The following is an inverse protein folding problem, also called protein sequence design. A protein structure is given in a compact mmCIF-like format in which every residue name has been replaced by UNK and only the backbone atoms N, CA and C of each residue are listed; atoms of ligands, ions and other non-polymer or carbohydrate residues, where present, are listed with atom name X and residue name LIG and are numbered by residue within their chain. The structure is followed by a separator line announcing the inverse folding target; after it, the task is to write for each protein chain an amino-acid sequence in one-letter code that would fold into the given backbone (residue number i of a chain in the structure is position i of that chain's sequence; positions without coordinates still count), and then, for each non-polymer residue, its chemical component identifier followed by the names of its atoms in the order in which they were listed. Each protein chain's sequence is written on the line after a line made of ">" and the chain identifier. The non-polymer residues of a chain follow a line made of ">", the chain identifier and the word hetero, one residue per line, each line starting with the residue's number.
data_IF_602151819274
#
_entry.id   IF_602151819274
#
_cell.length_a   1.000
_cell.length_b   1.000
_cell.length_c   1.000
_cell.angle_alpha   90.00
_cell.angle_beta   90.00
_cell.angle_gamma   90.00
#
_symmetry.space_group_name_H-M   'P 1'
#
loop_
_entity.id
_entity.type
_entity.pdbx_description
1 polymer ?
#
# COMPACT_ATOMS: atom_id res chain seq x y z
N UNK A 1 5.56 -17.80 -3.02
CA UNK A 1 6.27 -17.85 -4.89
C UNK A 1 7.41 -18.70 -4.29
N UNK A 2 8.33 -18.62 -3.54
CA UNK A 2 9.73 -19.63 -3.12
C UNK A 2 8.86 -21.07 -2.92
N UNK A 3 8.37 -21.86 -2.67
CA UNK A 3 7.84 -22.82 -2.42
C UNK A 3 7.27 -23.58 -3.39
N UNK A 4 7.18 -22.41 -5.03
CA UNK A 4 6.88 -23.05 -6.28
C UNK A 4 8.43 -23.96 -6.90
N UNK A 5 8.97 -23.37 -6.20
CA UNK A 5 10.38 -23.57 -6.73
C UNK A 5 10.37 -25.47 -6.60
N UNK A 6 10.00 -25.91 -5.49
CA UNK A 6 9.93 -27.12 -5.25
C UNK A 6 9.07 -28.28 -5.63
N UNK A 7 8.14 -27.51 -6.40
CA UNK A 7 6.74 -28.15 -7.61
C UNK A 7 7.75 -29.34 -8.57
N UNK A 8 7.55 -30.23 -8.43
CA UNK A 8 8.23 -31.65 -9.40
C UNK A 8 6.48 -32.04 -10.48
N UNK A 9 6.43 -32.42 -11.58
CA UNK A 9 5.67 -32.78 -12.20
C UNK A 9 4.75 -33.98 -11.38
N UNK A 10 5.43 -34.46 -10.32
CA UNK A 10 4.59 -35.47 -9.23
C UNK A 10 3.56 -34.33 -8.59
N UNK A 11 3.54 -33.36 -8.10
CA UNK A 11 2.80 -32.77 -7.11
C UNK A 11 2.10 -31.65 -7.73
N UNK A 12 1.49 -32.04 -9.15
CA UNK A 12 0.87 -30.45 -10.03
C UNK A 12 0.07 -29.62 -9.05
N UNK A 13 -0.66 -30.36 -7.98
CA UNK A 13 -1.93 -29.77 -7.36
C UNK A 13 -1.76 -28.88 -6.29
N UNK A 14 -0.05 -29.81 -5.47
CA UNK A 14 0.06 -28.72 -4.42
C UNK A 14 0.70 -27.88 -5.14
N UNK A 15 1.43 -27.47 -6.02
CA UNK A 15 1.90 -26.18 -7.15
C UNK A 15 0.78 -25.46 -7.17
N UNK A 16 -0.21 -25.94 -7.66
CA UNK A 16 -1.67 -25.10 -8.04
C UNK A 16 -2.34 -24.63 -6.44
N UNK A 17 -2.52 -24.96 -5.47
CA UNK A 17 -2.68 -25.04 -4.62
C UNK A 17 -1.96 -23.54 -3.47
N UNK A 18 -0.43 -23.54 -3.71
CA UNK A 18 0.51 -22.61 -3.15
C UNK A 18 0.12 -21.52 -3.81
N UNK A 19 -0.31 -21.40 -5.84
CA UNK A 19 -0.23 -20.18 -6.40
C UNK A 19 -1.49 -19.58 -5.87
N UNK A 20 -2.73 -20.31 -5.80
CA UNK A 20 -3.64 -19.91 -4.91
C UNK A 20 -3.90 -19.57 -3.64
N UNK A 21 -3.48 -19.85 -2.83
CA UNK A 21 -2.61 -18.77 -1.50
C UNK A 21 -1.91 -17.90 -1.59
N UNK A 22 -1.41 -17.74 -2.46
CA UNK A 22 -0.29 -16.52 -2.50
C UNK A 22 -1.37 -15.42 -3.47
N UNK A 23 -2.12 -15.86 -4.10
CA UNK A 23 -2.95 -15.03 -4.93
C UNK A 23 -4.29 -14.08 -3.68
N UNK A 24 -5.03 -15.63 -3.06
CA UNK A 24 -5.22 -14.99 -1.99
C UNK A 24 -4.77 -13.97 -0.78
N UNK A 25 -4.28 -14.22 -0.49
CA UNK A 25 -3.15 -13.74 0.63
C UNK A 25 -2.69 -12.66 0.25
N UNK A 26 -2.41 -12.29 -0.95
CA UNK A 26 -2.14 -10.57 -2.12
C UNK A 26 -3.18 -9.98 -2.11
N UNK A 27 -4.43 -10.67 -2.07
CA UNK A 27 -5.78 -9.67 -1.91
C UNK A 27 -6.23 -9.40 -0.90
N UNK A 28 -5.97 -10.12 0.11
CA UNK A 28 -5.93 -9.44 1.72
C UNK A 28 -5.19 -7.91 1.88
N UNK A 29 -3.30 -8.45 1.57
CA UNK A 29 -2.53 -7.38 2.00
C UNK A 29 -2.82 -6.37 1.23
N UNK A 30 -3.58 -6.42 -0.07
CA UNK A 30 -3.38 -5.43 -0.85
C UNK A 30 -4.74 -4.43 -0.28
N UNK A 31 -5.79 -5.14 -0.61
CA UNK A 31 -7.14 -4.73 -0.42
C UNK A 31 -7.49 -4.09 0.70
N UNK A 32 -6.82 -4.78 2.17
CA UNK A 32 -7.45 -4.07 3.49
C UNK A 32 -6.16 -3.54 4.03
N UNK A 33 -5.02 -3.37 3.31
CA UNK A 33 -3.68 -3.50 3.98
C UNK A 33 -3.37 -1.89 3.59
N UNK A 34 -2.78 -1.92 2.02
CA UNK A 34 -1.68 -1.20 1.13
C UNK A 34 -3.19 0.31 0.76
N UNK A 35 -4.03 -0.42 -0.24
CA UNK A 35 -4.97 0.90 -0.07
C UNK A 35 -5.93 1.45 1.01
N UNK A 36 -6.57 1.30 1.76
CA UNK A 36 -6.60 1.44 2.70
C UNK A 36 -6.39 2.80 3.50
N UNK A 37 -4.68 2.10 3.56
CA UNK A 37 -3.89 2.63 4.50
C UNK A 37 -3.33 4.23 4.12
N UNK A 38 -3.64 4.39 2.56
CA UNK A 38 -3.63 6.04 1.78
C UNK A 38 -4.54 6.68 2.20
N UNK A 39 -5.97 6.38 1.80
CA UNK A 39 -7.21 6.89 2.15
C UNK A 39 -7.06 7.47 4.05
N UNK A 40 -6.69 6.87 5.23
CA UNK A 40 -6.69 7.12 6.51
C UNK A 40 -5.46 8.18 6.27
N UNK A 41 -4.89 7.54 6.14
CA UNK A 41 -3.13 8.87 5.84
C UNK A 41 -3.17 10.22 5.48
N UNK A 42 -3.93 10.56 4.09
CA UNK A 42 -3.52 11.32 3.01
C UNK A 42 -5.63 11.74 2.33
N UNK A 43 -6.72 11.65 3.09
CA UNK A 43 -7.73 11.38 2.86
C UNK A 43 -7.75 12.49 1.43
N UNK A 44 -7.16 13.76 1.53
CA UNK A 44 -7.66 14.89 0.65
C UNK A 44 -6.49 14.91 -0.69
N UNK A 45 -5.59 13.16 -0.76
CA UNK A 45 -4.60 13.56 -1.47
C UNK A 45 -4.72 12.15 -1.99
N UNK A 46 -5.41 11.23 -2.10
CA UNK A 46 -5.44 9.57 -1.44
C UNK A 46 -5.23 9.18 -2.94
N UNK A 47 -6.22 9.70 -4.23
CA UNK A 47 -6.59 9.25 -5.70
C UNK A 47 -5.14 9.26 -6.28
N UNK A 48 -4.12 10.57 -5.87
CA UNK A 48 -3.16 10.94 -6.63
C UNK A 48 -1.98 10.42 -6.14
N UNK A 49 -1.79 9.77 -4.70
CA UNK A 49 -0.33 9.41 -4.54
C UNK A 49 -1.05 7.92 -4.81
N UNK A 50 -2.03 7.46 -4.69
CA UNK A 50 -2.25 6.02 -4.65
C UNK A 50 -1.86 5.70 -6.65
N UNK A 51 -2.73 6.90 -7.53
CA UNK A 51 -2.36 7.21 -8.80
C UNK A 51 -0.31 6.92 -9.50
N UNK A 52 0.34 7.67 -8.65
CA UNK A 52 1.21 7.83 -9.11
C UNK A 52 2.57 6.42 -8.32
N UNK A 53 1.69 5.96 -7.19
CA UNK A 53 1.72 4.38 -6.72
C UNK A 53 1.68 3.39 -7.98
N UNK A 54 0.80 3.52 -7.95
CA UNK A 54 0.40 2.79 -9.27
C UNK A 54 1.19 2.64 -10.71
N UNK A 55 1.46 3.94 -11.18
CA UNK A 55 2.31 4.20 -12.28
C UNK A 55 4.00 3.42 -12.28
N UNK A 56 4.04 3.69 -10.70
CA UNK A 56 5.64 3.64 -10.66
C UNK A 56 5.21 1.45 -10.70
N UNK A 57 4.21 1.13 -9.72
CA UNK A 57 4.27 -0.03 -9.79
C UNK A 57 4.34 -0.51 -11.64
N UNK A 58 3.62 -0.01 -12.63
CA UNK A 58 3.77 -0.88 -13.66
C UNK A 58 4.53 -0.60 -14.37
N UNK A 59 5.18 0.64 -14.19
CA UNK A 59 6.98 0.67 -15.09
C UNK A 59 7.57 -0.40 -14.49
N UNK A 60 7.85 -0.77 -12.69
CA UNK A 60 8.48 -2.20 -12.42
C UNK A 60 7.92 -3.24 -13.21
N UNK A 61 6.85 -3.28 -13.55
CA UNK A 61 6.09 -4.56 -14.33
C UNK A 61 6.63 -4.83 -15.77
N UNK A 62 6.89 -3.33 -16.21
CA UNK A 62 7.40 -3.76 -17.50
C UNK A 62 8.45 -4.03 -17.53
N UNK A 63 9.10 -3.75 -16.76
CA UNK A 63 10.80 -3.87 -16.49
C UNK A 63 11.03 -5.38 -16.10
N UNK A 64 10.10 -5.88 -15.29
CA UNK A 64 9.89 -7.74 -14.50
C UNK A 64 9.71 -8.10 -15.61
N UNK A 65 9.16 -7.88 -16.88
CA UNK A 65 8.64 -8.74 -17.71
C UNK A 65 10.11 -8.38 -18.77
N UNK A 66 10.64 -7.71 -18.87
CA UNK A 66 11.97 -7.67 -19.88
C UNK A 66 12.74 -8.69 -18.99
N UNK A 67 13.05 -8.19 -17.95
CA UNK A 67 13.80 -9.39 -17.23
C UNK A 67 13.77 -11.05 -17.08
N UNK A 68 12.15 -11.17 -16.96
CA UNK A 68 11.76 -12.25 -17.33
C UNK A 68 12.10 -13.10 -18.74
N UNK A 69 12.27 -12.35 -19.28
CA UNK A 69 12.32 -12.65 -21.17
C UNK A 69 13.69 -13.11 -21.36
N UNK A 70 14.57 -12.37 -20.51
CA UNK A 70 16.06 -12.69 -20.55
C UNK A 70 16.51 -13.69 -19.67
N UNK A 71 15.92 -14.14 -18.71
CA UNK A 71 16.33 -15.22 -17.46
C UNK A 71 15.54 -16.79 -18.46
N UNK A 72 14.51 -16.19 -18.57
CA UNK A 72 14.06 -17.64 -19.08
C UNK A 72 13.87 -17.45 -20.53
N UNK A 73 15.38 -18.14 -21.22
CA UNK A 73 15.55 -18.18 -22.68
C UNK A 73 15.14 -19.64 -23.34
N UNK A 74 14.83 -20.68 -22.41
CA UNK A 74 14.51 -22.01 -22.56
C UNK A 74 13.40 -22.33 -21.27
N UNK A 75 12.51 -23.74 -21.76
CA UNK A 75 11.76 -23.95 -21.09
C UNK A 75 12.45 -25.13 -19.77
N UNK A 76 13.47 -24.57 -19.06
CA UNK A 76 13.90 -25.56 -18.42
C UNK A 76 13.79 -24.96 -16.75
N UNK A 77 13.68 -25.68 -15.79
CA UNK A 77 12.60 -25.45 -14.55
C UNK A 77 13.48 -24.67 -13.30
N UNK A 78 15.07 -24.84 -13.66
CA UNK A 78 16.34 -24.14 -13.49
C UNK A 78 16.29 -22.43 -13.62
N UNK A 79 16.01 -22.36 -15.13
CA UNK A 79 15.43 -20.46 -15.29
C UNK A 79 14.32 -20.17 -14.39
N UNK A 80 12.89 -20.71 -14.09
CA UNK A 80 12.30 -20.29 -13.66
C UNK A 80 12.67 -20.05 -12.31
N UNK A 81 13.42 -21.07 -11.74
CA UNK A 81 13.66 -21.25 -10.10
C UNK A 81 14.66 -19.63 -9.97
N UNK A 82 15.14 -19.34 -10.52
CA UNK A 82 16.04 -18.32 -10.67
C UNK A 82 15.18 -16.96 -10.54
N UNK A 83 14.26 -17.36 -11.45
CA UNK A 83 13.10 -15.63 -11.74
C UNK A 83 12.50 -15.96 -10.34
N UNK A 84 11.99 -16.73 -10.09
CA UNK A 84 11.27 -17.03 -8.60
C UNK A 84 11.85 -16.21 -7.38
N UNK A 85 13.12 -16.72 -7.23
CA UNK A 85 14.15 -16.39 -6.11
C UNK A 85 14.29 -15.52 -6.32
N UNK A 86 14.75 -14.19 -7.18
CA UNK A 86 15.05 -12.94 -7.75
C UNK A 86 13.60 -11.90 -7.34
N UNK A 87 12.51 -12.66 -7.52
CA UNK A 87 11.40 -12.12 -7.63
C UNK A 87 10.92 -11.77 -6.24
N UNK A 88 11.04 -12.86 -5.31
CA UNK A 88 11.50 -13.23 -3.53
C UNK A 88 11.96 -12.35 -2.60
N UNK A 89 13.46 -12.09 -3.38
CA UNK A 89 14.05 -10.92 -2.94
C UNK A 89 13.67 -9.55 -2.97
N UNK A 90 13.56 -9.36 -3.89
CA UNK A 90 12.32 -7.92 -4.08
C UNK A 90 11.34 -7.70 -3.22
N UNK A 91 10.64 -8.40 -3.17
CA UNK A 91 9.24 -8.56 -1.81
C UNK A 91 9.66 -8.73 -0.90
N UNK A 92 11.30 -8.80 -0.73
CA UNK A 92 11.34 -8.92 1.04
C UNK A 92 12.30 -8.24 1.42
N UNK A 93 12.85 -7.19 0.37
CA UNK A 93 13.15 -6.25 0.58
C UNK A 93 12.05 -4.85 1.19
N UNK A 94 10.94 -4.85 -0.14
CA UNK A 94 9.69 -4.49 -0.12
C UNK A 94 9.43 -4.32 1.20
N UNK A 95 9.08 -5.80 1.20
CA UNK A 95 8.21 -5.82 2.95
C UNK A 95 9.27 -5.25 4.20
N UNK A 96 10.12 -5.39 4.38
CA UNK A 96 11.44 -4.48 5.11
C UNK A 96 11.15 -3.14 5.23
N UNK A 97 11.40 -2.54 3.83
CA UNK A 97 11.93 -0.85 4.17
C UNK A 97 10.00 -0.48 4.47
N UNK A 98 8.55 -1.47 4.15
CA UNK A 98 7.59 -0.97 4.96
C UNK A 98 7.32 -1.29 6.17
N UNK A 99 8.02 -2.07 6.54
CA UNK A 99 8.05 -2.64 8.28
C UNK A 99 8.80 -1.38 8.78
N UNK A 100 9.60 -0.52 8.35
CA UNK A 100 10.18 0.54 9.38
C UNK A 100 10.21 1.71 8.75
N UNK A 101 9.51 2.07 7.50
CA UNK A 101 8.78 3.49 7.07
C UNK A 101 7.35 3.71 7.43
N UNK A 102 6.72 2.45 7.32
CA UNK A 102 5.53 2.16 7.46
C UNK A 102 4.51 3.47 8.46
N UNK A 103 3.58 3.80 8.46
CA UNK A 103 2.94 4.90 9.52
C UNK A 103 1.88 4.58 9.42
N UNK A 104 0.86 4.44 10.00
CA UNK A 104 -0.43 4.99 10.07
C UNK A 104 -1.13 6.08 10.49
N UNK A 105 -0.32 6.82 10.78
CA UNK A 105 -0.77 8.11 11.63
C UNK A 105 -1.50 9.29 10.56
N UNK A 106 -2.28 9.63 9.83
CA UNK A 106 -3.02 10.89 9.59
C UNK A 106 -2.22 12.16 9.18
N UNK A 107 -1.87 12.66 8.33
CA UNK A 107 -0.63 13.44 8.35
C UNK A 107 -1.35 15.01 8.04
N UNK A 108 -0.87 15.86 8.81
CA UNK A 108 -1.90 17.27 9.56
C UNK A 108 -2.44 18.21 7.85
N UNK A 109 -1.62 17.99 7.50
CA UNK A 109 -1.05 18.97 6.25
C UNK A 109 -2.09 18.51 4.90
N UNK A 110 -3.07 16.74 4.91
CA UNK A 110 -3.70 15.93 4.33
C UNK A 110 -4.79 15.73 4.66
N UNK A 111 -5.58 16.74 5.32
CA UNK A 111 -7.01 17.05 5.91
C UNK A 111 -8.16 17.58 4.45
N UNK A 112 -9.25 17.40 4.91
CA UNK A 112 -9.96 17.74 3.37
C UNK A 112 -9.97 19.47 4.04
N UNK A 113 -10.06 20.24 3.12
CA UNK A 113 -9.83 21.69 3.51
C UNK A 113 -11.54 22.03 3.75
N UNK A 114 -12.53 21.22 3.86
CA UNK A 114 -14.09 21.30 4.63
C UNK A 114 -13.79 21.42 5.90
N UNK A 115 -12.94 20.19 6.72
CA UNK A 115 -12.68 20.31 7.72
C UNK A 115 -12.12 21.14 8.83
N UNK A 116 -10.83 22.42 7.62
CA UNK A 116 -10.46 23.13 8.54
C UNK A 116 -11.32 24.21 8.16
N UNK A 117 -11.75 24.79 7.18
CA UNK A 117 -12.96 26.17 7.04
C UNK A 117 -14.00 25.78 7.88
N UNK A 118 -14.97 24.22 8.43
CA UNK A 118 -15.77 24.19 9.44
C UNK A 118 -15.07 24.55 10.85
N UNK A 119 -13.78 24.26 11.06
CA UNK A 119 -13.05 24.46 12.22
C UNK A 119 -12.82 25.91 12.04
N UNK A 120 -12.36 26.96 11.25
CA UNK A 120 -12.03 28.28 10.70
C UNK A 120 -13.31 28.86 11.54
N UNK A 121 -14.78 28.51 11.16
CA UNK A 121 -15.92 28.69 11.14
C UNK A 121 -16.59 28.61 12.20
N UNK A 122 -16.12 27.33 13.20
CA UNK A 122 -16.67 27.09 14.65
C UNK A 122 -15.70 28.20 15.38
N UNK A 123 -14.55 28.31 15.06
CA UNK A 123 -13.66 28.96 16.17
C UNK A 123 -13.85 31.03 15.70
N UNK A 124 -14.29 31.40 14.92
CA UNK A 124 -14.66 32.46 14.95
C UNK A 124 -16.11 32.84 15.07
N UNK A 125 -16.97 31.69 15.04
CA UNK A 125 -18.12 32.25 16.07
C UNK A 125 -18.50 32.02 17.32
N UNK A 126 -17.32 31.03 17.76
CA UNK A 126 -17.09 31.34 19.59
C UNK A 126 -16.40 32.02 20.09
N UNK A 127 -15.12 32.82 19.50
CA UNK A 127 -14.81 34.21 19.62
C UNK A 127 -15.86 35.37 19.64
N UNK A 128 -16.97 35.02 18.63
CA UNK A 128 -18.02 36.11 18.26
C UNK A 128 -18.46 36.20 19.65
N UNK A 129 -18.75 35.36 20.33
CA UNK A 129 -19.57 35.43 21.95
C UNK A 129 -18.58 36.57 22.53
N UNK A 130 -19.56 37.90 23.13
CA UNK A 130 -18.00 38.58 23.15
C UNK A 130 -17.84 38.23 25.13
N UNK A 131 -17.07 38.44 25.10
CA UNK A 131 -15.66 38.04 26.31
C UNK A 131 -15.83 39.40 27.43
N UNK A 132 -17.34 40.03 27.07
CA UNK A 132 -17.66 40.63 27.85
C UNK A 132 -18.32 40.35 28.65
N UNK A 133 -19.46 38.94 28.45
CA UNK A 133 -20.52 38.48 28.92
C UNK A 133 -20.26 37.37 30.54
N UNK A 134 -19.18 36.37 30.11
CA UNK A 134 -18.62 35.95 31.08
C UNK A 134 -18.35 36.29 32.25
N UNK A 135 -17.50 37.38 32.31
CA UNK A 135 -17.27 37.60 33.58
C UNK A 135 -18.76 38.36 34.68
N UNK A 136 -19.82 38.43 33.83
CA UNK A 136 -21.14 38.59 34.76
C UNK A 136 -22.05 37.37 35.23
N UNK A 137 -21.43 36.00 35.14
CA UNK A 137 -22.30 34.92 35.78
C UNK A 137 -20.95 34.63 36.58
N UNK A 138 -20.69 35.24 37.73
CA UNK A 138 -19.91 34.13 38.72
C UNK A 138 -20.27 35.55 40.14
N UNK A 139 -21.84 35.16 40.28
CA UNK A 139 -22.66 35.07 41.91
C UNK A 139 -23.27 34.16 41.76
#
# INVERSE_FOLDING_TARGET
>A
MISLCFCDESNKILGIITILVFLASSGLGYGSGYVVNFADIVPAYSGVIFGLGNSFASIAGVIGNIIAGMIVTKPLLEQWRKLFIMFGIVYFIGGIVFLFFGSAVPRKWAKFQSVNNEKEKKLNDEEIIPMNQTKQIKI
#
